data_IF_839529832315
#
_entry.id   IF_839529832315
#
_cell.length_a   1.000
_cell.length_b   1.000
_cell.length_c   1.000
_cell.angle_alpha   90.00
_cell.angle_beta   90.00
_cell.angle_gamma   90.00
#
_symmetry.space_group_name_H-M   'P 1'
#
loop_
_entity.id
_entity.type
_entity.pdbx_description
1 polymer ?
#
# COMPACT_ATOMS: atom_id res chain seq x y z
N UNK A 1 6.12 -5.41 -5.73
CA UNK A 1 5.16 -6.35 -4.96
C UNK A 1 4.33 -6.46 -6.06
N UNK A 2 4.07 -6.51 -7.55
CA UNK A 2 3.71 -7.63 -8.31
C UNK A 2 4.20 -8.71 -8.88
N UNK A 3 5.56 -8.83 -8.25
CA UNK A 3 6.26 -10.37 -9.29
C UNK A 3 6.14 -11.01 -8.14
N UNK A 4 5.48 -11.06 -6.39
CA UNK A 4 5.05 -11.63 -5.65
C UNK A 4 4.04 -12.65 -5.52
N UNK A 5 3.18 -11.81 -6.43
CA UNK A 5 1.44 -12.05 -6.90
C UNK A 5 1.73 -13.07 -8.02
N UNK A 6 2.19 -12.48 -8.65
CA UNK A 6 2.59 -13.46 -10.35
C UNK A 6 2.96 -14.72 -9.54
N UNK A 7 4.49 -14.63 -9.19
CA UNK A 7 5.19 -15.99 -8.84
C UNK A 7 4.02 -17.29 -8.03
N UNK A 8 3.27 -16.29 -7.03
CA UNK A 8 2.28 -17.25 -6.20
C UNK A 8 1.59 -17.80 -6.66
N UNK A 9 1.03 -17.08 -7.84
CA UNK A 9 -0.37 -17.49 -8.73
C UNK A 9 0.24 -18.35 -9.85
N UNK A 10 1.26 -18.37 -10.00
CA UNK A 10 2.19 -19.71 -10.92
C UNK A 10 2.70 -20.73 -9.96
N UNK A 11 2.82 -20.41 -8.90
CA UNK A 11 3.15 -21.70 -7.85
C UNK A 11 1.65 -22.58 -7.38
N UNK A 12 0.90 -21.76 -7.63
CA UNK A 12 -0.92 -22.18 -7.22
C UNK A 12 -1.58 -23.22 -7.89
N UNK A 13 -0.95 -22.31 -9.56
CA UNK A 13 -1.58 -23.61 -10.62
C UNK A 13 -0.63 -24.58 -10.70
N UNK A 14 0.48 -24.66 -10.71
CA UNK A 14 1.48 -25.53 -10.65
C UNK A 14 0.87 -26.49 -9.43
N UNK A 15 0.48 -26.22 -8.37
CA UNK A 15 0.01 -27.45 -7.22
C UNK A 15 -1.36 -28.21 -7.81
N UNK A 16 -2.12 -27.48 -8.44
CA UNK A 16 -3.32 -27.39 -8.86
C UNK A 16 -3.23 -28.77 -9.63
N UNK A 17 -2.21 -28.56 -10.98
CA UNK A 17 -2.03 -29.35 -11.95
C UNK A 17 -1.61 -31.06 -11.38
N UNK A 18 -0.58 -30.62 -10.50
CA UNK A 18 0.01 -32.02 -9.61
C UNK A 18 -1.05 -32.50 -8.86
N UNK A 19 -1.62 -31.78 -8.46
CA UNK A 19 -3.27 -32.60 -7.67
C UNK A 19 -3.53 -33.11 -8.66
N UNK A 20 -4.60 -32.61 -9.51
CA UNK A 20 -5.62 -33.15 -10.51
C UNK A 20 -4.76 -34.06 -11.22
N UNK A 21 -3.63 -34.59 -11.48
CA UNK A 21 -2.50 -35.35 -12.18
C UNK A 21 -2.68 -36.69 -11.55
N UNK A 22 -2.55 -36.55 -10.02
CA UNK A 22 -2.72 -37.98 -8.98
C UNK A 22 -3.76 -38.35 -8.88
N UNK A 23 -5.03 -37.36 -9.24
CA UNK A 23 -6.15 -37.86 -9.28
C UNK A 23 -6.69 -38.62 -10.05
N UNK A 24 -6.54 -38.57 -11.97
CA UNK A 24 -6.89 -38.98 -12.76
C UNK A 24 -6.50 -40.12 -13.35
N UNK A 25 -6.08 -41.44 -12.18
CA UNK A 25 -6.54 -42.48 -12.57
C UNK A 25 -5.74 -43.26 -13.35
N UNK A 26 -4.43 -42.47 -14.49
CA UNK A 26 -3.89 -42.68 -15.20
C UNK A 26 -2.58 -42.86 -14.60
N UNK A 27 -1.71 -44.44 -14.97
CA UNK A 27 -0.43 -44.75 -14.22
C UNK A 27 0.52 -44.21 -15.31
N UNK A 28 0.78 -43.36 -16.17
CA UNK A 28 1.38 -43.10 -17.20
C UNK A 28 1.52 -41.80 -16.59
N UNK A 29 0.86 -41.17 -15.84
CA UNK A 29 0.81 -39.46 -15.07
C UNK A 29 1.60 -39.58 -14.34
N UNK A 30 2.71 -38.67 -14.55
CA UNK A 30 3.65 -38.31 -13.15
C UNK A 30 3.81 -37.21 -12.72
N UNK A 31 2.97 -36.66 -11.21
CA UNK A 31 3.18 -35.47 -11.41
C UNK A 31 5.24 -35.01 -10.61
N UNK A 32 5.14 -33.33 -11.05
CA UNK A 32 6.58 -32.72 -10.64
C UNK A 32 7.09 -32.61 -9.31
N UNK A 33 6.00 -33.01 -8.51
CA UNK A 33 6.28 -33.88 -6.97
C UNK A 33 5.91 -34.65 -6.53
N UNK A 34 5.98 -35.96 -7.45
CA UNK A 34 5.75 -37.56 -6.93
C UNK A 34 7.03 -37.79 -6.77
N UNK A 35 7.05 -38.36 -5.30
CA UNK A 35 8.14 -38.72 -4.08
C UNK A 35 8.94 -37.27 -3.48
N UNK A 36 8.63 -36.53 -3.46
CA UNK A 36 9.26 -35.16 -2.84
C UNK A 36 8.02 -35.22 -1.70
N UNK A 37 7.05 -34.57 -2.24
CA UNK A 37 5.74 -34.65 -1.12
C UNK A 37 5.02 -35.27 -0.87
N UNK A 38 4.10 -36.24 -0.34
CA UNK A 38 3.06 -37.18 0.30
C UNK A 38 1.84 -35.76 -0.19
N UNK A 39 0.29 -36.79 -0.57
CA UNK A 39 -0.69 -35.98 -0.36
C UNK A 39 -0.73 -34.89 0.23
N UNK A 40 -0.92 -35.58 1.39
CA UNK A 40 -1.48 -34.48 2.46
C UNK A 40 -0.43 -32.85 2.79
N UNK A 41 0.66 -33.02 2.34
CA UNK A 41 1.71 -31.82 2.60
C UNK A 41 1.29 -31.23 1.09
N UNK A 42 0.89 -31.53 0.12
CA UNK A 42 0.93 -31.10 -1.32
C UNK A 42 0.04 -30.63 -0.98
N UNK A 43 -1.51 -30.87 -0.35
CA UNK A 43 -2.81 -30.43 0.09
C UNK A 43 -2.41 -28.90 1.21
N UNK A 44 -1.62 -29.44 2.02
CA UNK A 44 -1.57 -28.06 3.25
C UNK A 44 -0.67 -26.97 2.37
N UNK A 45 0.40 -27.56 1.76
CA UNK A 45 0.98 -26.78 0.57
C UNK A 45 0.10 -25.49 0.09
N UNK A 46 -0.71 -25.98 -0.77
CA UNK A 46 -2.14 -25.64 -1.42
C UNK A 46 -2.38 -24.58 -0.69
N UNK A 47 -2.73 -25.06 0.17
CA UNK A 47 -4.03 -24.39 1.38
C UNK A 47 -3.10 -22.97 1.80
N UNK A 48 -1.64 -23.65 2.24
CA UNK A 48 -1.16 -22.04 2.95
C UNK A 48 -0.55 -20.96 1.96
N UNK A 49 -0.25 -21.50 0.63
CA UNK A 49 -0.13 -20.47 -0.74
C UNK A 49 -1.41 -19.45 -1.13
N UNK A 50 -2.48 -20.59 -0.91
CA UNK A 50 -3.66 -19.78 -1.20
C UNK A 50 -3.78 -18.79 0.06
N UNK A 51 -3.57 -19.15 1.07
CA UNK A 51 -3.90 -18.27 2.28
C UNK A 51 -3.23 -16.89 1.91
N UNK A 52 -1.74 -17.10 2.31
CA UNK A 52 -0.64 -16.12 1.45
C UNK A 52 -1.07 -15.05 0.66
N UNK A 53 -1.41 -15.67 -0.19
CA UNK A 53 -2.04 -14.87 -1.41
C UNK A 53 -3.29 -13.63 -0.91
N UNK A 54 -4.08 -14.49 -0.27
CA UNK A 54 -5.40 -13.91 0.08
C UNK A 54 -5.20 -12.73 1.02
N UNK A 55 -4.16 -13.10 1.66
CA UNK A 55 -3.70 -11.85 2.94
C UNK A 55 -2.57 -10.98 1.89
N UNK A 56 -2.17 -11.28 1.04
CA UNK A 56 -1.26 -10.23 0.43
C UNK A 56 -2.56 -9.08 -0.73
N UNK A 57 -3.41 -9.80 -1.37
CA UNK A 57 -4.37 -9.23 -2.14
C UNK A 57 -5.09 -8.24 -0.82
N UNK A 58 -6.02 -8.54 0.28
CA UNK A 58 -6.08 -7.73 1.51
C UNK A 58 -5.52 -6.82 1.81
N UNK A 59 -4.04 -6.91 2.22
CA UNK A 59 -2.53 -5.81 2.23
C UNK A 59 -2.80 -5.05 1.43
N UNK A 60 -2.92 -5.15 0.07
CA UNK A 60 -2.79 -3.95 -0.80
C UNK A 60 -4.29 -3.32 -0.83
N UNK A 61 -5.36 -3.72 -0.39
CA UNK A 61 -6.45 -3.66 -0.29
C UNK A 61 -6.62 -2.36 0.76
N UNK A 62 -5.98 -2.47 1.38
CA UNK A 62 -5.94 -2.56 2.83
C UNK A 62 -5.33 -0.86 2.67
N UNK A 63 -4.08 -0.76 2.27
CA UNK A 63 -3.05 0.15 1.84
C UNK A 63 -3.66 1.20 0.92
N UNK A 64 -4.41 0.66 0.25
CA UNK A 64 -5.21 1.49 -1.06
C UNK A 64 -6.19 2.23 -0.50
N UNK A 65 -7.75 1.95 0.08
CA UNK A 65 -7.94 2.42 0.88
C UNK A 65 -7.34 3.37 2.05
N UNK A 66 -6.38 3.53 3.02
CA UNK A 66 -5.78 4.62 3.43
C UNK A 66 -5.51 5.48 2.53
N UNK A 67 -4.73 5.25 1.41
CA UNK A 67 -4.55 6.71 0.69
C UNK A 67 -5.69 7.14 0.06
N UNK A 68 -7.02 6.63 -0.13
CA UNK A 68 -8.28 7.41 -0.39
C UNK A 68 -8.54 8.50 0.90
N UNK A 69 -8.65 7.47 2.15
CA UNK A 69 -8.73 8.22 3.52
C UNK A 69 -7.78 9.54 3.52
N UNK A 70 -7.04 9.50 3.28
CA UNK A 70 -5.67 10.39 3.07
C UNK A 70 -5.84 11.50 2.13
N UNK A 71 -6.37 11.09 1.47
CA UNK A 71 -6.56 12.57 -0.10
C UNK A 71 -8.21 12.91 0.39
N UNK A 72 -9.06 12.17 1.06
CA UNK A 72 -10.11 12.98 1.44
C UNK A 72 -10.12 13.66 2.51
N UNK A 73 -9.29 13.28 3.94
CA UNK A 73 -9.03 14.30 4.48
C UNK A 73 -8.08 15.90 4.23
N UNK A 74 -7.38 15.47 3.24
CA UNK A 74 -6.62 16.71 2.75
C UNK A 74 -7.89 17.68 1.99
N UNK A 75 -8.48 17.11 0.99
CA UNK A 75 -9.04 18.25 0.32
C UNK A 75 -10.43 18.17 1.40
N UNK A 76 -11.05 17.99 2.60
CA UNK A 76 -11.40 18.95 3.29
C UNK A 76 -10.89 19.71 4.23
N UNK A 77 -9.60 19.85 4.36
CA UNK A 77 -8.71 21.07 4.90
C UNK A 77 -8.66 21.82 3.85
N UNK A 78 -8.92 21.73 2.33
CA UNK A 78 -8.53 22.99 1.22
C UNK A 78 -10.00 23.45 1.33
N UNK A 79 -10.89 23.20 1.55
CA UNK A 79 -12.50 23.62 1.99
C UNK A 79 -12.69 24.27 2.94
N UNK A 80 -11.74 24.41 3.93
CA UNK A 80 -11.54 24.92 5.43
C UNK A 80 -10.97 26.43 4.90
N UNK A 81 -11.66 27.41 4.50
CA UNK A 81 -11.31 28.87 4.72
C UNK A 81 -10.96 29.55 5.48
N UNK A 82 -10.00 29.79 6.24
CA UNK A 82 -9.43 30.43 6.84
C UNK A 82 -8.92 32.12 6.78
N UNK A 83 -9.81 32.76 6.91
CA UNK A 83 -9.79 34.13 6.21
C UNK A 83 -10.61 34.78 7.39
N UNK A 84 -9.64 35.23 8.73
CA UNK A 84 -9.16 36.16 9.31
C UNK A 84 -8.03 37.26 8.21
N UNK A 85 -9.00 38.82 7.56
CA UNK A 85 -7.57 39.31 7.38
C UNK A 85 -6.39 39.69 7.74
N UNK A 86 -5.60 39.08 7.83
CA UNK A 86 -4.45 39.25 8.15
C UNK A 86 -3.95 39.87 7.40
N UNK A 87 -3.08 41.42 7.37
CA UNK A 87 -2.30 42.40 6.78
C UNK A 87 -0.80 42.02 7.16
N UNK A 88 0.09 41.48 6.82
CA UNK A 88 1.22 41.38 7.39
C UNK A 88 2.06 42.41 6.10
N UNK A 89 2.03 43.82 7.00
CA UNK A 89 3.03 44.61 6.52
C UNK A 89 4.49 44.37 6.98
N UNK A 90 5.71 44.31 5.93
CA UNK A 90 7.13 44.75 5.92
C UNK A 90 7.51 45.76 5.13
N UNK A 91 7.92 46.73 6.62
CA UNK A 91 8.63 47.94 6.13
C UNK A 91 10.26 48.22 6.35
N UNK A 92 10.88 48.66 6.00
CA UNK A 92 12.10 48.87 6.21
C UNK A 92 11.83 50.18 6.94
N UNK A 93 12.75 50.07 8.41
CA UNK A 93 12.41 51.05 8.90
C UNK A 93 14.02 51.93 8.93
N UNK A 94 14.08 52.95 8.78
CA UNK A 94 15.08 54.10 8.75
C UNK A 94 14.89 54.55 9.90
N UNK A 95 15.51 54.56 11.11
CA UNK A 95 15.59 55.36 12.40
C UNK A 95 16.89 56.02 12.34
N UNK A 96 16.91 57.18 12.50
CA UNK A 96 17.82 58.08 12.32
C UNK A 96 18.77 57.96 13.73
N UNK A 97 19.75 56.96 13.62
CA UNK A 97 20.84 56.45 14.78
C UNK A 97 20.26 54.84 15.49
N UNK A 98 19.64 53.87 14.58
CA UNK A 98 19.47 52.69 14.54
C UNK A 98 20.36 51.71 13.15
N UNK A 99 20.52 51.49 13.48
CA UNK A 99 21.20 50.35 12.14
C UNK A 99 20.22 49.93 11.44
N UNK A 100 19.96 49.67 10.22
CA UNK A 100 18.77 49.16 9.03
C UNK A 100 18.35 47.94 9.71
N UNK A 101 17.17 48.18 10.21
CA UNK A 101 16.65 46.93 10.39
C UNK A 101 15.18 46.51 9.91
N UNK A 102 14.10 45.35 9.89
CA UNK A 102 13.22 45.17 9.64
C UNK A 102 12.23 45.44 11.23
N UNK A 103 11.15 46.25 10.71
CA UNK A 103 10.15 46.18 11.61
C UNK A 103 9.12 45.58 11.49
N UNK A 104 8.62 44.95 12.34
CA UNK A 104 7.62 43.64 12.37
C UNK A 104 6.44 44.52 13.05
N UNK A 105 5.56 44.96 12.55
CA UNK A 105 4.06 45.43 13.31
C UNK A 105 3.28 45.05 13.10
N UNK A 106 2.24 44.48 14.33
CA UNK A 106 1.05 43.96 14.64
C UNK A 106 -0.11 44.44 15.20
N UNK A 107 -1.23 44.59 14.42
CA UNK A 107 -2.42 45.44 14.49
C UNK A 107 -3.58 44.59 14.35
N UNK A 108 -4.40 45.23 15.08
CA UNK A 108 -5.74 44.73 15.32
C UNK A 108 -6.76 45.72 15.72
N UNK A 109 -8.01 45.55 15.06
CA UNK A 109 -8.94 47.25 15.51
C UNK A 109 -9.60 47.46 16.75
#
# INVERSE_FOLDING_TARGET
SGYFLYTNQATLNRLNTAIDLRYDNDPLTVDEFSGRFTDAQLFTLKNETRRSRDYAVLGVGAAYLFQILDAYASGFLVEFDVTPTLTTTVSPSVEPMAPVGVSWTWSWP
#
